data_IF_392040455383
#
_entry.id   IF_392040455383
#
_cell.length_a   1.000
_cell.length_b   1.000
_cell.length_c   1.000
_cell.angle_alpha   90.00
_cell.angle_beta   90.00
_cell.angle_gamma   90.00
#
_symmetry.space_group_name_H-M   'P 1'
#
loop_
_entity.id
_entity.type
_entity.pdbx_description
1 polymer ?
#
# COMPACT_ATOMS: atom_id res chain seq x y z
N UNK A 1 -11.84 24.49 -13.72
CA UNK A 1 -11.79 25.04 -12.50
C UNK A 1 -11.82 23.14 -11.70
N UNK A 2 -12.16 22.26 -11.95
CA UNK A 2 -11.72 21.02 -11.52
C UNK A 2 -10.79 20.38 -11.84
N UNK A 3 -10.23 20.66 -13.51
CA UNK A 3 -8.83 19.86 -13.86
C UNK A 3 -7.13 20.83 -13.21
N UNK A 4 -7.63 21.66 -12.78
CA UNK A 4 -6.35 22.46 -12.26
C UNK A 4 -5.80 22.09 -10.99
N UNK A 5 -7.08 21.71 -10.13
CA UNK A 5 -6.89 21.40 -8.29
C UNK A 5 -6.09 19.47 -8.65
N UNK A 6 -6.90 18.80 -9.74
CA UNK A 6 -6.39 17.60 -10.06
C UNK A 6 -4.78 17.27 -9.98
N UNK A 7 -4.30 18.52 -10.91
CA UNK A 7 -3.13 18.43 -11.28
C UNK A 7 -1.74 19.07 -10.33
N UNK A 8 -2.39 19.83 -9.14
CA UNK A 8 -1.99 20.39 -8.59
C UNK A 8 -1.68 19.26 -6.76
N UNK A 9 -2.84 18.61 -6.79
CA UNK A 9 -3.31 17.46 -6.12
C UNK A 9 -2.15 15.91 -6.51
N UNK A 10 -1.41 16.28 -7.74
CA UNK A 10 -0.69 15.46 -7.74
C UNK A 10 0.35 15.99 -7.33
N UNK A 11 1.66 17.10 -7.19
CA UNK A 11 2.18 17.52 -6.44
C UNK A 11 2.15 17.91 -5.14
N UNK A 12 1.36 17.64 -4.44
CA UNK A 12 1.00 18.09 -2.64
C UNK A 12 1.15 16.19 -2.45
N UNK A 13 0.20 15.30 -2.96
CA UNK A 13 0.28 13.85 -3.21
C UNK A 13 2.01 13.47 -3.24
N UNK A 14 2.74 13.82 -3.89
CA UNK A 14 4.20 13.73 -3.97
C UNK A 14 5.00 14.23 -2.97
N UNK A 15 4.18 15.08 -2.44
CA UNK A 15 4.97 15.49 -1.13
C UNK A 15 4.45 15.02 -0.09
N UNK A 16 3.45 14.02 0.14
CA UNK A 16 2.76 13.56 1.57
C UNK A 16 3.22 11.87 1.77
N UNK A 17 3.92 11.36 2.48
CA UNK A 17 4.14 10.32 3.09
C UNK A 17 3.48 10.17 4.15
N UNK A 18 2.64 8.69 4.50
CA UNK A 18 1.87 8.43 5.49
C UNK A 18 3.15 7.42 6.08
N UNK A 19 2.76 7.56 7.48
CA UNK A 19 3.19 6.60 8.07
C UNK A 19 2.47 5.41 8.51
N UNK A 20 2.30 4.04 8.50
CA UNK A 20 1.31 3.63 8.78
C UNK A 20 1.05 2.96 10.42
N UNK A 21 -0.03 3.04 11.11
CA UNK A 21 0.20 2.85 12.13
C UNK A 21 -0.98 2.27 12.34
N UNK A 22 -2.48 2.34 12.52
CA UNK A 22 -3.56 1.60 12.26
C UNK A 22 -3.86 0.87 10.41
N UNK A 23 -3.71 1.58 9.62
CA UNK A 23 -3.89 1.05 8.29
C UNK A 23 -5.24 1.62 7.72
N UNK A 24 -5.94 2.65 8.62
CA UNK A 24 -7.57 2.67 8.32
C UNK A 24 -7.47 3.74 7.63
N UNK A 25 -6.96 4.99 7.41
CA UNK A 25 -6.45 6.25 6.44
C UNK A 25 -5.78 5.80 5.36
N UNK A 26 -4.52 4.92 5.04
CA UNK A 26 -3.84 4.76 4.23
C UNK A 26 -4.10 3.63 3.04
N UNK A 27 -4.71 4.14 1.80
CA UNK A 27 -4.68 3.64 0.74
C UNK A 27 -3.49 2.43 0.77
N UNK A 28 -3.47 0.85 1.04
CA UNK A 28 -2.06 -0.23 0.47
C UNK A 28 -1.67 0.27 -0.76
N UNK A 29 -2.49 0.43 -1.83
CA UNK A 29 -1.62 0.54 -3.12
C UNK A 29 -1.43 2.25 -3.61
N UNK A 30 -2.11 3.19 -3.30
CA UNK A 30 -2.26 4.30 -3.85
C UNK A 30 -1.44 5.69 -3.05
N UNK A 31 -1.29 5.27 -1.89
CA UNK A 31 -0.79 6.32 -1.16
C UNK A 31 0.91 6.02 -0.74
N UNK A 32 1.70 6.93 -0.27
CA UNK A 32 3.11 6.57 -0.35
C UNK A 32 3.54 6.13 1.60
N UNK A 33 3.35 4.90 1.48
CA UNK A 33 3.34 4.99 3.02
C UNK A 33 4.95 3.45 2.81
N UNK A 34 5.11 2.44 1.72
CA UNK A 34 6.37 2.09 1.59
C UNK A 34 7.54 2.62 1.20
N UNK A 35 8.02 3.65 1.70
CA UNK A 35 9.30 4.34 1.27
C UNK A 35 8.46 5.80 0.32
N UNK A 36 9.53 6.15 -0.70
CA UNK A 36 9.46 7.07 -1.12
C UNK A 36 8.22 6.92 -2.60
N UNK A 37 8.04 6.12 -3.08
CA UNK A 37 7.05 5.42 -4.08
C UNK A 37 5.58 5.17 -3.92
N UNK A 38 4.83 5.08 -4.73
CA UNK A 38 3.81 4.16 -4.70
C UNK A 38 3.42 3.00 -4.97
N UNK A 39 3.00 1.87 -4.15
CA UNK A 39 3.76 0.86 -4.55
C UNK A 39 2.82 0.16 -5.78
N UNK A 40 2.09 0.96 -6.16
CA UNK A 40 1.03 0.57 -7.94
C UNK A 40 1.93 1.10 -9.20
N UNK A 41 2.76 2.02 -8.61
CA UNK A 41 4.08 2.72 -9.31
C UNK A 41 5.49 1.76 -9.55
N UNK A 42 5.43 1.12 -8.25
CA UNK A 42 6.79 0.13 -8.24
C UNK A 42 6.50 -1.05 -8.87
N UNK A 43 5.18 -1.58 -8.43
CA UNK A 43 4.77 -3.25 -9.01
C UNK A 43 3.55 -2.91 -10.01
N UNK A 44 3.69 -2.42 -10.90
CA UNK A 44 2.25 -2.10 -11.47
C UNK A 44 1.61 -3.75 -12.53
N UNK A 45 1.93 -4.74 -12.22
CA UNK A 45 2.00 -6.20 -12.51
C UNK A 45 1.14 -6.52 -11.50
N UNK A 46 1.25 -6.68 -10.16
CA UNK A 46 0.58 -6.50 -9.30
C UNK A 46 -0.65 -5.76 -8.65
N UNK A 47 -0.11 -4.64 -9.11
CA UNK A 47 -1.47 -3.86 -9.10
C UNK A 47 -2.75 -4.08 -9.59
N UNK A 48 -2.55 -4.62 -10.91
CA UNK A 48 -3.61 -4.69 -12.08
C UNK A 48 -3.93 -5.77 -11.41
N UNK A 49 -3.79 -7.01 -10.78
CA UNK A 49 -4.03 -7.79 -10.60
C UNK A 49 -4.71 -7.94 -8.95
N UNK A 50 -4.54 -6.69 -8.27
CA UNK A 50 -5.19 -6.46 -7.25
C UNK A 50 -6.29 -6.60 -7.38
N UNK A 51 -7.40 -7.37 -6.66
CA UNK A 51 -8.97 -7.63 -6.91
C UNK A 51 -9.52 -5.94 -6.26
N UNK A 52 -8.37 -5.00 -5.14
CA UNK A 52 -8.97 -4.34 -4.61
C UNK A 52 -8.09 -3.09 -5.02
N UNK A 53 -8.40 -2.45 -5.63
CA UNK A 53 -6.82 -0.89 -5.65
C UNK A 53 -7.25 -0.20 -5.27
N UNK A 54 -8.50 0.27 -3.78
CA UNK A 54 -8.61 1.13 -3.17
C UNK A 54 -8.29 0.78 -1.67
N UNK A 55 -8.10 -0.48 -1.63
CA UNK A 55 -7.74 -1.39 -0.40
C UNK A 55 -7.46 -0.49 0.75
N UNK A 56 -7.57 -0.50 2.14
CA UNK A 56 -6.78 0.06 2.83
C UNK A 56 -6.07 -0.86 3.66
N UNK A 57 -5.09 -0.42 4.11
CA UNK A 57 -3.84 -0.87 4.86
C UNK A 57 -4.65 -2.06 6.06
N UNK A 58 -5.18 -1.34 6.79
CA UNK A 58 -6.04 -2.40 7.78
C UNK A 58 -6.74 -3.97 7.19
N UNK A 59 -7.24 -3.61 5.34
CA UNK A 59 -7.73 -4.64 5.24
C UNK A 59 -6.96 -5.67 4.48
N UNK A 60 -6.08 -5.65 4.25
CA UNK A 60 -4.81 -6.49 3.46
C UNK A 60 -3.58 -6.81 4.86
N UNK A 61 -3.63 -6.28 6.49
CA UNK A 61 -3.14 -6.77 7.25
C UNK A 61 -3.56 -7.65 8.11
N UNK A 62 -3.01 -8.63 7.71
CA UNK A 62 -3.47 -9.97 8.61
C UNK A 62 -3.07 -9.90 10.01
N UNK A 63 -3.87 -9.05 10.97
CA UNK A 63 -3.54 -9.24 12.24
C UNK A 63 -4.20 -10.20 13.04
N UNK A 64 -4.44 -11.32 12.20
CA UNK A 64 -4.70 -12.65 13.21
C UNK A 64 -4.56 -13.00 14.75
N UNK A 65 -5.25 -13.26 15.80
CA UNK A 65 -4.83 -13.20 17.32
C UNK A 65 -3.86 -14.48 17.30
N UNK A 66 -4.37 -15.48 16.47
CA UNK A 66 -3.32 -16.83 15.60
C UNK A 66 -1.83 -16.68 16.03
N UNK A 67 -1.82 -15.71 15.45
CA UNK A 67 0.23 -15.70 15.14
C UNK A 67 0.39 -15.40 13.67
N UNK A 68 -0.21 -15.44 12.45
CA UNK A 68 0.10 -15.30 11.70
C UNK A 68 -0.33 -13.02 11.09
N UNK A 69 0.87 -13.07 11.53
CA UNK A 69 0.96 -11.09 11.32
C UNK A 69 1.51 -11.54 10.07
N UNK A 70 0.81 -10.87 9.13
CA UNK A 70 1.52 -10.79 8.23
C UNK A 70 0.23 -10.00 6.77
N UNK A 71 1.33 -9.68 5.66
CA UNK A 71 0.82 -8.90 4.52
C UNK A 71 -0.26 -10.11 3.62
N UNK A 72 -1.36 -10.06 3.44
CA UNK A 72 -2.14 -10.40 2.54
C UNK A 72 -3.23 -10.32 1.44
N UNK A 73 -2.36 -9.77 0.56
CA UNK A 73 -3.47 -8.78 -0.53
C UNK A 73 -4.23 -9.90 -1.27
N UNK A 74 -5.21 -9.26 -1.68
CA UNK A 74 -6.24 -9.99 -2.38
C UNK A 74 -6.16 -10.04 -3.58
N UNK A 75 -5.90 -10.99 -4.73
CA UNK A 75 -5.48 -11.23 -6.48
C UNK A 75 -6.66 -11.69 -7.10
N UNK A 76 -7.07 -10.82 -8.39
CA UNK A 76 -8.22 -11.42 -8.77
C UNK A 76 -8.14 -12.36 -9.54
N UNK A 77 -6.55 -13.32 -9.77
CA UNK A 77 -5.88 -14.48 -10.40
C UNK A 77 -4.93 -14.94 -8.91
N UNK A 78 -4.80 -16.15 -9.37
CA UNK A 78 -2.99 -17.15 -9.06
C UNK A 78 -2.03 -16.02 -9.56
N UNK A 79 -0.64 -15.47 -9.31
CA UNK A 79 0.07 -15.06 -9.77
C UNK A 79 1.00 -16.20 -10.88
N UNK A 80 1.23 -15.52 -11.85
CA UNK A 80 2.21 -16.29 -12.61
C UNK A 80 3.40 -16.38 -12.71
N UNK A 81 4.32 -17.44 -13.04
CA UNK A 81 5.80 -17.49 -12.82
C UNK A 81 6.45 -16.19 -13.08
N UNK A 82 6.56 -15.43 -13.72
CA UNK A 82 7.22 -14.32 -14.04
C UNK A 82 6.57 -13.40 -12.88
N UNK A 83 5.56 -13.05 -12.62
CA UNK A 83 4.92 -12.25 -11.22
C UNK A 83 5.33 -12.60 -10.31
N UNK A 84 5.60 -13.81 -9.91
CA UNK A 84 6.18 -14.38 -8.74
C UNK A 84 7.75 -13.36 -8.55
N UNK A 85 8.71 -13.36 -8.94
CA UNK A 85 9.77 -12.72 -9.02
C UNK A 85 9.27 -10.71 -8.50
N UNK A 86 8.40 -10.89 -8.69
CA UNK A 86 8.15 -9.39 -8.54
C UNK A 86 7.15 -9.19 -7.54
N UNK A 87 6.36 -10.56 -6.98
CA UNK A 87 5.57 -10.43 -5.46
C UNK A 87 6.48 -10.49 -4.49
N UNK A 88 7.70 -11.79 -4.67
CA UNK A 88 9.02 -11.21 -3.68
C UNK A 88 9.52 -10.40 -3.37
N UNK A 89 10.02 -9.48 -4.22
CA UNK A 89 10.48 -7.95 -4.12
C UNK A 89 9.72 -7.49 -2.83
N UNK A 90 8.22 -7.33 -3.36
CA UNK A 90 7.13 -6.83 -2.94
C UNK A 90 6.54 -7.30 -1.82
N UNK A 91 6.96 -8.48 -1.28
CA UNK A 91 6.60 -9.09 0.24
C UNK A 91 7.97 -8.62 1.09
N UNK A 92 9.04 -8.44 0.56
CA UNK A 92 10.63 -8.23 1.09
C UNK A 92 10.26 -6.83 1.39
N UNK A 93 9.85 -5.72 0.58
CA UNK A 93 9.71 -4.39 0.91
C UNK A 93 8.73 -4.25 2.28
N UNK A 94 7.67 -5.10 2.42
CA UNK A 94 6.51 -5.27 3.59
C UNK A 94 7.03 -6.05 5.09
N UNK A 95 8.01 -6.66 4.69
CA UNK A 95 8.37 -7.54 5.58
C UNK A 95 9.03 -6.93 6.99
N UNK A 96 9.61 -5.55 6.24
CA UNK A 96 10.19 -4.02 7.37
C UNK A 96 8.53 -3.45 8.25
N UNK A 97 7.96 -3.28 7.36
CA UNK A 97 6.28 -2.67 7.61
C UNK A 97 5.77 -3.29 8.56
N UNK A 98 5.28 -3.00 9.94
CA UNK A 98 4.45 -3.44 11.08
C UNK A 98 2.88 -2.50 11.26
N UNK A 99 1.68 -2.99 11.14
CA UNK A 99 0.69 -2.47 11.34
C UNK A 99 0.68 -2.41 12.88
N UNK A 100 0.62 -1.21 13.40
CA UNK A 100 0.19 -1.12 15.14
C UNK A 100 -1.40 -0.64 15.18
N UNK A 101 -2.17 -1.50 15.61
CA UNK A 101 -3.92 -1.27 15.60
C UNK A 101 -3.86 -0.21 16.69
N UNK A 102 -2.78 0.34 17.75
CA UNK A 102 -3.51 1.19 18.39
C UNK A 102 -3.07 2.98 18.32
N UNK A 103 -2.20 3.05 17.50
CA UNK A 103 -2.01 4.39 16.64
C UNK A 103 -2.95 4.90 15.47
N UNK A 104 -2.88 6.11 15.47
CA UNK A 104 -3.73 6.50 14.06
C UNK A 104 -2.51 7.03 13.41
N UNK A 105 -3.10 6.71 12.22
CA UNK A 105 -1.85 6.89 10.90
C UNK A 105 -1.81 8.13 10.70
N UNK A 106 -0.19 8.78 10.63
CA UNK A 106 0.40 9.79 10.59
C UNK A 106 0.59 9.95 9.30
N UNK A 107 0.66 11.93 9.48
CA UNK A 107 0.77 12.30 8.15
C UNK A 107 1.91 13.06 7.70
N UNK A 108 3.16 12.50 6.67
CA UNK A 108 4.58 13.55 6.83
C UNK A 108 4.75 14.10 5.69
N UNK A 109 5.00 15.33 5.92
CA UNK A 109 5.45 16.30 4.78
C UNK A 109 7.15 16.38 4.53
N UNK A 110 6.84 16.13 2.85
CA UNK A 110 8.78 15.60 2.63
C UNK A 110 8.42 16.85 1.70
#
# INVERSE_FOLDING_TARGET
MWKAIRKEWGLVSSRISYTVDNGQRVKFWKDKWCGNGLLCNSFPSLFSLASSKNAWVEDVWNSSILGERGWSPSFSRPLSDWEVGCAKRFLSCLEGMRVYRNEEDRVLWI
#
